data_IF_428221468013
#
_entry.id   IF_428221468013
#
_cell.length_a   1.000
_cell.length_b   1.000
_cell.length_c   1.000
_cell.angle_alpha   90.00
_cell.angle_beta   90.00
_cell.angle_gamma   90.00
#
_symmetry.space_group_name_H-M   'P 1'
#
loop_
_entity.id
_entity.type
_entity.pdbx_description
1 polymer ?
#
# COMPACT_ATOMS: atom_id res chain seq x y z
N UNK A 1 -16.91 -21.62 6.73
CA UNK A 1 -16.73 -20.30 5.64
C UNK A 1 -17.27 -18.96 7.01
N UNK A 2 -18.25 -19.59 7.77
CA UNK A 2 -18.11 -17.94 8.72
C UNK A 2 -17.13 -18.17 10.07
N UNK A 3 -16.95 -19.45 10.55
CA UNK A 3 -15.98 -19.83 11.47
C UNK A 3 -14.92 -18.93 10.87
N UNK A 4 -14.33 -19.01 9.53
CA UNK A 4 -13.28 -18.49 8.89
C UNK A 4 -13.19 -17.10 9.17
N UNK A 5 -14.27 -16.10 8.60
CA UNK A 5 -14.32 -14.99 8.34
C UNK A 5 -14.48 -14.36 9.77
N UNK A 6 -15.38 -14.97 10.71
CA UNK A 6 -15.42 -14.70 12.11
C UNK A 6 -13.61 -14.36 12.93
N UNK A 7 -12.92 -15.51 12.78
CA UNK A 7 -11.97 -15.66 13.10
C UNK A 7 -10.39 -14.42 12.47
N UNK A 8 -10.85 -14.24 11.35
CA UNK A 8 -10.19 -13.43 10.70
C UNK A 8 -10.33 -11.59 10.98
N UNK A 9 -11.82 -11.78 11.12
CA UNK A 9 -12.17 -10.51 12.08
C UNK A 9 -11.98 -10.21 13.59
N UNK A 10 -11.59 -11.12 14.00
CA UNK A 10 -11.03 -11.11 15.47
C UNK A 10 -9.44 -10.36 15.58
N UNK A 11 -8.96 -11.29 14.31
CA UNK A 11 -7.63 -11.18 14.26
C UNK A 11 -7.22 -9.90 13.64
N UNK A 12 -8.68 -9.28 12.60
CA UNK A 12 -8.20 -7.81 12.22
C UNK A 12 -8.63 -7.11 13.35
N UNK A 13 -9.53 -7.43 14.44
CA UNK A 13 -9.72 -6.73 15.29
C UNK A 13 -9.02 -6.44 16.34
N UNK A 14 -7.62 -7.32 16.77
CA UNK A 14 -6.75 -7.59 17.08
C UNK A 14 -5.78 -6.60 17.17
N UNK A 15 -5.11 -6.69 15.52
CA UNK A 15 -4.60 -5.41 14.93
C UNK A 15 -4.84 -4.21 15.19
N UNK A 16 -6.35 -3.80 14.65
CA UNK A 16 -6.79 -2.62 14.95
C UNK A 16 -6.59 -2.19 16.39
N UNK A 17 -6.57 -2.55 17.39
CA UNK A 17 -6.25 -2.74 19.12
C UNK A 17 -4.92 -2.54 19.39
N UNK A 18 -4.15 -3.40 18.46
CA UNK A 18 -2.55 -2.97 18.73
C UNK A 18 -2.07 -2.02 18.27
N UNK A 19 -2.72 -1.62 16.82
CA UNK A 19 -1.85 -0.25 15.87
C UNK A 19 -2.60 1.04 16.73
N UNK A 20 -4.20 0.48 17.22
CA UNK A 20 -4.83 1.83 18.36
C UNK A 20 -3.78 2.20 19.72
N UNK A 21 -3.35 1.23 20.12
CA UNK A 21 -3.10 1.25 21.80
C UNK A 21 -1.21 2.01 21.20
N UNK A 22 -0.75 1.37 19.78
CA UNK A 22 0.77 2.35 19.70
C UNK A 22 0.70 3.50 19.55
N UNK A 23 -0.60 3.90 18.83
CA UNK A 23 -1.12 5.45 17.82
C UNK A 23 -1.52 6.21 19.24
N UNK A 24 -2.08 5.62 20.58
CA UNK A 24 -2.36 6.12 21.55
C UNK A 24 -1.13 6.49 22.23
N UNK A 25 -0.28 5.81 22.56
CA UNK A 25 0.97 5.83 23.28
C UNK A 25 2.24 6.94 22.82
N UNK A 26 1.56 7.19 20.96
CA UNK A 26 2.25 7.86 20.48
C UNK A 26 1.98 9.49 21.25
N UNK A 27 0.46 9.60 20.61
CA UNK A 27 -0.15 10.69 21.58
C UNK A 27 -0.34 11.16 22.74
N UNK A 28 0.33 10.25 24.02
CA UNK A 28 0.35 10.26 25.34
C UNK A 28 2.08 10.18 25.97
N UNK A 29 3.10 10.16 24.54
CA UNK A 29 4.52 10.00 25.10
C UNK A 29 5.59 10.87 24.17
N UNK A 30 5.09 11.39 22.75
CA UNK A 30 5.73 12.46 22.14
C UNK A 30 5.58 13.40 22.31
N UNK A 31 5.16 14.34 23.12
CA UNK A 31 4.74 15.87 23.64
C UNK A 31 3.62 15.75 24.29
N UNK A 32 3.67 16.68 24.80
CA UNK A 32 2.41 17.40 26.20
C UNK A 32 1.21 18.31 24.74
N UNK A 33 0.35 17.90 24.18
CA UNK A 33 -0.57 18.54 23.07
C UNK A 33 -1.17 19.51 23.63
N UNK A 34 -0.58 19.97 24.76
CA UNK A 34 -1.18 21.21 25.29
C UNK A 34 0.01 22.55 25.00
N UNK A 35 1.24 22.19 25.13
CA UNK A 35 1.96 22.73 24.83
C UNK A 35 2.41 23.03 22.97
N UNK A 36 1.59 22.76 22.50
CA UNK A 36 1.99 22.63 20.81
C UNK A 36 0.65 23.48 20.17
N UNK A 37 -0.47 23.51 21.07
CA UNK A 37 -2.12 24.10 20.76
C UNK A 37 -1.97 25.59 21.09
N UNK A 38 -0.67 25.96 21.81
CA UNK A 38 -0.90 26.98 22.84
C UNK A 38 0.83 27.81 22.90
N UNK A 39 0.83 29.27 22.71
CA UNK A 39 1.60 30.01 22.64
C UNK A 39 2.64 29.97 23.42
N UNK A 40 3.64 30.96 23.62
CA UNK A 40 4.85 30.24 24.83
C UNK A 40 3.87 31.39 25.69
N UNK A 41 3.59 32.61 25.41
CA UNK A 41 3.00 33.55 26.44
C UNK A 41 1.81 33.14 26.76
N UNK A 42 1.03 32.00 26.52
CA UNK A 42 0.09 31.14 27.29
C UNK A 42 -0.10 31.14 28.92
N UNK A 43 -1.18 31.67 29.55
CA UNK A 43 -0.61 31.64 31.16
C UNK A 43 -0.73 30.28 31.69
N UNK A 44 -0.02 29.94 33.03
CA UNK A 44 -0.35 28.68 33.25
C UNK A 44 -1.71 28.25 34.01
N UNK A 45 -2.87 29.25 34.39
CA UNK A 45 -4.14 29.17 34.34
C UNK A 45 -4.59 28.19 33.23
N UNK A 46 -4.52 29.04 31.63
CA UNK A 46 -5.61 28.83 30.86
C UNK A 46 -4.85 27.52 30.34
N UNK A 47 -3.41 27.26 30.14
CA UNK A 47 -2.76 25.81 30.14
C UNK A 47 -3.26 24.76 30.67
N UNK A 48 -3.94 24.76 32.24
CA UNK A 48 -4.51 24.16 32.98
C UNK A 48 -5.79 23.82 32.21
N UNK A 49 -6.63 24.96 32.19
CA UNK A 49 -8.00 24.38 31.52
C UNK A 49 -8.19 24.36 30.49
N UNK A 50 -7.15 24.04 29.21
CA UNK A 50 -7.20 23.65 28.33
C UNK A 50 -6.44 22.25 28.56
N UNK A 51 -5.72 21.78 29.49
CA UNK A 51 -5.66 20.28 29.68
C UNK A 51 -7.26 19.69 30.37
N UNK A 52 -7.45 20.38 31.18
CA UNK A 52 -8.79 19.41 31.74
C UNK A 52 -9.80 19.46 30.60
N UNK A 53 -10.30 20.63 29.91
CA UNK A 53 -11.18 20.42 28.22
C UNK A 53 -10.83 19.14 27.73
N UNK A 54 -9.75 19.07 27.44
CA UNK A 54 -9.18 17.98 26.22
C UNK A 54 -9.16 16.78 27.10
N UNK A 55 -9.48 16.48 28.80
CA UNK A 55 -9.60 15.43 29.56
C UNK A 55 -7.90 14.37 29.62
N UNK A 56 -6.98 15.50 29.61
CA UNK A 56 -5.57 14.81 29.99
C UNK A 56 -5.13 14.30 31.28
N UNK A 57 -6.48 14.84 32.19
CA UNK A 57 -6.07 14.62 33.85
C UNK A 57 -7.21 13.13 33.98
N UNK A 58 -7.84 12.73 33.12
CA UNK A 58 -8.24 11.88 33.58
C UNK A 58 -7.59 10.31 33.36
N UNK A 59 -7.99 9.31 34.23
CA UNK A 59 -7.10 7.86 34.12
C UNK A 59 -7.28 7.64 32.56
N UNK A 60 -5.76 6.77 32.43
CA UNK A 60 -5.29 6.65 30.99
C UNK A 60 -6.32 5.54 30.20
N UNK A 61 -6.79 4.73 30.97
CA UNK A 61 -7.90 3.58 30.43
C UNK A 61 -9.39 4.54 29.64
N UNK A 62 -9.51 5.93 30.20
CA UNK A 62 -10.36 6.36 30.06
C UNK A 62 -10.43 7.14 28.58
N UNK A 63 -9.04 8.03 28.69
CA UNK A 63 -8.37 8.14 27.82
C UNK A 63 -8.10 7.70 26.44
N UNK A 64 -7.78 6.42 26.71
CA UNK A 64 -7.42 4.93 25.45
C UNK A 64 -9.04 4.76 25.24
N UNK A 65 -9.92 4.78 25.96
CA UNK A 65 -11.31 4.90 25.63
C UNK A 65 -11.98 5.50 24.86
N UNK A 66 -11.66 6.53 25.15
CA UNK A 66 -12.41 8.34 24.36
C UNK A 66 -11.66 8.08 23.12
N UNK A 67 -10.42 7.96 22.72
CA UNK A 67 -9.42 7.49 21.58
C UNK A 67 -10.17 6.79 20.97
N UNK A 68 -9.95 5.39 20.93
CA UNK A 68 -10.81 4.26 20.42
C UNK A 68 -12.30 4.86 20.02
N UNK A 69 -13.05 5.85 20.48
CA UNK A 69 -14.50 5.65 20.42
C UNK A 69 -14.62 6.62 19.41
N UNK A 70 -13.63 7.36 19.56
CA UNK A 70 -13.34 8.56 18.24
C UNK A 70 -13.09 8.30 16.99
N UNK A 71 -12.15 7.50 17.09
CA UNK A 71 -11.51 7.02 15.61
C UNK A 71 -12.40 5.64 15.45
N UNK A 72 -13.16 5.28 16.01
CA UNK A 72 -14.37 4.30 15.53
C UNK A 72 -15.38 5.18 14.65
N UNK A 73 -15.41 6.45 14.79
CA UNK A 73 -16.13 7.50 14.28
C UNK A 73 -15.36 8.51 13.26
N UNK A 74 -14.22 8.33 13.31
CA UNK A 74 -13.01 8.79 12.08
C UNK A 74 -13.16 10.40 12.98
N UNK A 75 -13.35 10.38 14.38
CA UNK A 75 -12.83 11.75 14.45
C UNK A 75 -11.62 11.62 15.28
N UNK A 76 -10.32 12.26 14.56
CA UNK A 76 -8.86 12.20 15.25
C UNK A 76 -8.75 13.64 15.64
N UNK A 77 -9.76 14.47 16.46
CA UNK A 77 -9.39 16.11 16.51
C UNK A 77 -9.08 17.04 15.53
N UNK A 78 -8.28 17.83 15.81
CA UNK A 78 -7.86 18.52 14.85
C UNK A 78 -6.18 18.86 15.29
N UNK A 79 -5.62 18.84 13.49
CA UNK A 79 -4.78 19.10 13.31
C UNK A 79 -3.63 20.85 13.99
N UNK A 80 -2.59 20.32 14.63
CA UNK A 80 -2.33 21.63 15.21
C UNK A 80 -1.05 22.60 13.95
N UNK A 81 -0.48 22.00 13.45
CA UNK A 81 -0.23 22.67 12.46
C UNK A 81 -1.13 23.34 11.39
N UNK A 82 -2.34 22.05 10.96
CA UNK A 82 -3.30 23.16 10.01
C UNK A 82 -4.27 23.49 10.17
N UNK A 83 -4.80 23.43 11.92
CA UNK A 83 -6.07 24.11 12.05
C UNK A 83 -7.21 23.22 11.46
N UNK A 84 -7.19 22.47 10.96
CA UNK A 84 -8.44 22.17 10.65
C UNK A 84 -8.66 20.41 10.97
N UNK A 85 -10.12 19.56 11.13
CA UNK A 85 -9.92 18.16 11.52
C UNK A 85 -9.29 17.27 10.40
N UNK A 86 -8.51 16.21 11.32
CA UNK A 86 -7.83 15.73 10.27
C UNK A 86 -8.64 14.07 9.79
N UNK A 87 -9.64 14.31 10.03
CA UNK A 87 -10.23 13.30 9.00
C UNK A 87 -10.35 13.96 7.65
N UNK A 88 -10.59 15.39 7.72
CA UNK A 88 -10.87 16.07 6.34
C UNK A 88 -9.47 16.20 5.69
N UNK A 89 -8.05 16.44 6.04
CA UNK A 89 -6.70 16.36 5.64
C UNK A 89 -6.56 14.97 4.60
N UNK A 90 -6.82 14.01 5.83
CA UNK A 90 -6.77 12.70 5.10
C UNK A 90 -7.57 12.15 3.73
N UNK A 91 -8.54 12.26 4.21
CA UNK A 91 -9.69 12.19 2.72
C UNK A 91 -9.59 12.97 1.65
N UNK A 92 -9.04 14.55 1.87
CA UNK A 92 -9.08 15.34 0.94
C UNK A 92 -7.15 14.50 0.16
N UNK A 93 -6.63 13.90 0.59
CA UNK A 93 -5.17 13.25 0.20
C UNK A 93 -5.02 11.61 -0.06
N UNK A 94 -6.03 10.69 0.97
CA UNK A 94 -6.38 9.88 0.50
C UNK A 94 -6.69 9.06 -1.31
N UNK A 95 -6.78 10.19 -1.88
CA UNK A 95 -7.11 9.81 -3.79
C UNK A 95 -5.63 9.73 -4.08
N UNK A 96 -4.61 10.09 -4.02
CA UNK A 96 -3.45 10.90 -4.27
C UNK A 96 -2.62 9.10 -3.89
N UNK A 97 -2.91 8.64 -2.60
CA UNK A 97 -1.86 7.42 -2.58
C UNK A 97 -2.90 6.16 -2.84
N UNK A 98 -3.48 6.32 -2.89
CA UNK A 98 -4.41 5.28 -3.23
C UNK A 98 -4.70 5.14 -4.94
N UNK A 99 -5.08 5.90 -6.00
CA UNK A 99 -4.56 5.90 -7.23
C UNK A 99 -3.25 5.88 -7.62
N UNK A 100 -1.82 5.93 -6.88
CA UNK A 100 -0.17 6.11 -7.11
C UNK A 100 -0.16 4.46 -6.51
N UNK A 101 -0.94 3.91 -5.63
CA UNK A 101 -0.40 2.33 -5.17
C UNK A 101 -1.31 1.70 -6.02
N UNK A 102 -2.49 1.92 -6.60
CA UNK A 102 -3.24 1.19 -7.64
C UNK A 102 -2.76 1.41 -8.66
N UNK A 103 -2.19 2.17 -9.56
CA UNK A 103 -1.37 2.08 -11.13
C UNK A 103 0.03 1.66 -10.45
N UNK A 104 0.87 1.38 -9.54
CA UNK A 104 1.89 0.94 -9.41
C UNK A 104 1.46 -0.42 -9.28
N UNK A 105 0.63 -0.92 -8.43
CA UNK A 105 0.45 -2.37 -8.60
C UNK A 105 0.24 -2.98 -9.99
N UNK A 106 -0.97 -2.55 -10.73
CA UNK A 106 -1.46 -2.92 -11.73
C UNK A 106 0.01 -3.09 -12.74
N UNK A 107 0.68 -2.19 -12.92
CA UNK A 107 1.80 -1.91 -13.40
C UNK A 107 3.03 -3.36 -13.16
N UNK A 108 2.79 -2.85 -11.88
CA UNK A 108 3.67 -4.93 -11.04
C UNK A 108 3.35 -5.77 -12.02
N UNK A 109 2.15 -6.17 -11.32
CA UNK A 109 1.35 -7.23 -12.11
C UNK A 109 1.58 -7.37 -13.49
N UNK A 110 0.71 -6.59 -14.34
CA UNK A 110 1.26 -6.67 -15.89
C UNK A 110 2.30 -6.82 -16.62
N UNK A 111 3.31 -6.11 -16.43
CA UNK A 111 4.47 -6.86 -16.61
C UNK A 111 5.47 -7.51 -15.54
N UNK A 112 5.33 -7.64 -14.40
CA UNK A 112 5.97 -8.87 -13.91
C UNK A 112 5.44 -10.05 -14.09
N UNK A 113 3.96 -10.49 -14.55
CA UNK A 113 3.52 -11.09 -15.12
C UNK A 113 4.24 -11.89 -16.65
N UNK A 114 4.14 -10.82 -17.59
CA UNK A 114 4.57 -10.25 -18.97
C UNK A 114 5.74 -11.56 -18.87
N UNK A 115 7.07 -10.55 -17.83
CA UNK A 115 8.17 -10.49 -18.03
C UNK A 115 8.81 -11.97 -17.51
N UNK A 116 7.78 -12.47 -16.77
CA UNK A 116 7.70 -13.86 -15.71
C UNK A 116 7.64 -14.79 -16.57
N UNK A 117 6.49 -15.17 -17.32
CA UNK A 117 6.25 -15.56 -18.75
C UNK A 117 7.16 -15.54 -19.53
N UNK A 118 7.48 -14.81 -20.18
CA UNK A 118 8.35 -14.54 -21.38
C UNK A 118 9.88 -15.32 -21.05
N UNK A 119 10.11 -14.65 -19.74
CA UNK A 119 11.50 -15.62 -19.19
C UNK A 119 11.55 -16.87 -18.97
N UNK A 120 10.19 -17.72 -18.46
CA UNK A 120 10.08 -19.13 -18.36
C UNK A 120 10.35 -19.65 -19.62
N UNK A 121 9.65 -18.97 -20.80
CA UNK A 121 9.56 -19.92 -21.95
C UNK A 121 10.94 -19.68 -23.38
N UNK A 122 11.13 -18.56 -22.78
CA UNK A 122 12.70 -18.27 -23.43
C UNK A 122 13.96 -18.19 -22.61
N UNK A 123 13.97 -18.73 -22.08
CA UNK A 123 15.48 -18.81 -20.76
C UNK A 123 16.44 -18.20 -21.54
N UNK A 124 16.85 -18.39 -22.50
CA UNK A 124 18.35 -18.61 -23.01
C UNK A 124 18.20 -17.01 -23.81
N UNK A 125 17.31 -16.36 -24.41
CA UNK A 125 17.52 -15.14 -25.14
C UNK A 125 17.90 -14.15 -24.23
N UNK A 126 18.41 -13.36 -24.98
CA UNK A 126 19.20 -12.06 -24.30
C UNK A 126 18.37 -10.94 -23.99
N UNK A 127 16.90 -11.30 -23.72
CA UNK A 127 15.52 -10.13 -23.80
C UNK A 127 15.50 -10.51 -21.82
N UNK A 128 15.34 -12.18 -22.16
CA UNK A 128 15.06 -12.88 -20.34
C UNK A 128 16.32 -12.37 -19.41
N UNK A 129 17.60 -12.82 -19.81
CA UNK A 129 18.90 -12.01 -19.25
C UNK A 129 18.52 -10.75 -18.46
N UNK A 130 18.15 -10.49 -19.86
CA UNK A 130 18.16 -8.15 -19.38
C UNK A 130 16.86 -8.33 -18.37
N UNK A 131 15.66 -9.01 -18.42
CA UNK A 131 14.42 -8.98 -17.66
C UNK A 131 15.29 -8.99 -16.16
N UNK A 132 15.90 -10.49 -15.83
CA UNK A 132 16.27 -10.86 -14.71
C UNK A 132 17.75 -10.04 -14.08
N UNK A 133 18.01 -9.49 -15.22
CA UNK A 133 19.03 -8.05 -14.28
C UNK A 133 18.29 -7.06 -13.80
N UNK A 134 17.60 -6.66 -14.54
CA UNK A 134 16.22 -5.54 -14.15
C UNK A 134 15.97 -5.97 -13.10
N UNK A 135 15.31 -7.17 -12.77
CA UNK A 135 14.90 -7.44 -11.41
C UNK A 135 15.51 -7.84 -10.47
N UNK A 136 16.95 -7.83 -10.75
CA UNK A 136 18.04 -7.79 -9.33
C UNK A 136 18.56 -6.46 -9.14
N UNK A 137 17.95 -5.37 -9.93
CA UNK A 137 18.35 -3.97 -9.71
C UNK A 137 17.35 -3.70 -8.40
N UNK A 138 15.57 -4.29 -9.16
CA UNK A 138 14.63 -3.66 -8.26
C UNK A 138 14.98 -4.13 -6.45
N UNK A 139 15.68 -5.04 -6.72
CA UNK A 139 15.55 -5.85 -4.90
C UNK A 139 16.50 -4.86 -4.58
N UNK A 140 17.81 -5.07 -5.35
CA UNK A 140 19.02 -4.37 -4.45
C UNK A 140 19.41 -3.24 -4.31
N UNK A 141 18.62 -2.28 -5.30
CA UNK A 141 18.37 -0.51 -4.83
C UNK A 141 17.84 -0.32 -3.59
N UNK A 142 18.10 1.03 -3.06
CA UNK A 142 16.76 1.34 -2.24
C UNK A 142 15.74 2.15 -3.07
N UNK A 143 14.84 1.64 -3.00
CA UNK A 143 13.55 2.59 -3.62
C UNK A 143 13.73 4.04 -4.09
N UNK A 144 13.77 5.20 -2.75
CA UNK A 144 13.88 6.40 -3.08
C UNK A 144 15.66 6.53 -4.14
N UNK A 145 16.22 5.60 -4.51
CA UNK A 145 17.35 5.88 -4.94
C UNK A 145 17.26 5.76 -6.56
N UNK A 146 16.69 4.45 -6.66
CA UNK A 146 15.50 4.63 -7.68
C UNK A 146 14.65 5.89 -8.43
N UNK A 147 13.67 5.99 -7.30
CA UNK A 147 13.57 7.38 -7.68
C UNK A 147 13.94 8.96 -8.08
N UNK A 148 14.79 8.94 -7.36
CA UNK A 148 15.80 10.01 -7.48
C UNK A 148 16.52 9.85 -9.14
N UNK A 149 16.89 8.86 -9.68
CA UNK A 149 17.75 8.59 -10.84
C UNK A 149 16.90 8.43 -11.92
N UNK A 150 15.55 8.05 -11.54
CA UNK A 150 14.27 8.42 -12.78
C UNK A 150 14.22 9.96 -12.74
N UNK A 151 13.92 10.09 -11.71
CA UNK A 151 13.96 12.11 -11.75
C UNK A 151 15.05 12.66 -12.63
N UNK A 152 16.11 12.08 -11.95
CA UNK A 152 17.38 13.06 -13.11
C UNK A 152 17.17 12.83 -14.71
N UNK A 153 17.19 11.36 -14.76
CA UNK A 153 17.36 10.90 -16.36
C UNK A 153 15.95 11.62 -17.03
N UNK A 154 14.55 11.19 -16.99
CA UNK A 154 13.39 11.82 -17.17
C UNK A 154 13.10 13.41 -17.32
N UNK A 155 13.21 13.86 -16.04
CA UNK A 155 12.83 15.47 -15.61
C UNK A 155 13.67 16.02 -16.12
N UNK A 156 15.11 15.82 -15.70
CA UNK A 156 16.67 16.74 -15.80
C UNK A 156 17.02 16.83 -16.93
N UNK A 157 17.37 15.45 -17.43
CA UNK A 157 18.24 14.97 -18.88
C UNK A 157 17.07 15.42 -20.01
N UNK A 158 16.36 14.45 -19.89
CA UNK A 158 15.62 14.26 -21.23
C UNK A 158 13.94 15.44 -21.19
N UNK A 159 13.97 15.70 -20.10
CA UNK A 159 12.81 17.02 -19.87
C UNK A 159 11.06 16.90 -20.37
N UNK A 160 11.02 14.87 -20.28
CA UNK A 160 10.40 14.52 -20.69
C UNK A 160 8.66 14.79 -19.58
N UNK A 161 9.27 14.08 -18.59
CA UNK A 161 8.22 13.63 -17.10
C UNK A 161 8.33 15.08 -16.31
N UNK A 162 7.89 15.34 -15.29
CA UNK A 162 7.90 16.51 -14.15
C UNK A 162 8.11 15.51 -13.27
N UNK A 163 9.54 16.84 -12.25
CA UNK A 163 10.14 16.29 -11.40
C UNK A 163 9.49 15.70 -10.15
N UNK A 164 8.29 16.71 -9.56
CA UNK A 164 7.23 16.71 -8.71
C UNK A 164 5.85 16.89 -9.08
N UNK A 165 4.95 16.33 -7.53
CA UNK A 165 3.94 16.90 -7.53
C UNK A 165 2.79 15.99 -8.35
N UNK A 166 1.44 16.32 -8.44
CA UNK A 166 0.60 15.12 -9.30
C UNK A 166 -0.16 16.00 -10.88
N UNK A 167 0.53 16.99 -10.87
CA UNK A 167 -0.36 17.75 -12.37
C UNK A 167 -1.63 18.00 -11.59
N UNK A 168 -1.92 18.11 -12.85
CA UNK A 168 -3.90 18.68 -12.80
C UNK A 168 -4.67 17.61 -12.46
N UNK A 169 -5.65 17.71 -11.50
CA UNK A 169 -6.70 16.63 -11.62
C UNK A 169 -8.22 17.23 -11.78
N UNK A 170 -8.59 15.95 -11.81
CA UNK A 170 -10.32 16.09 -12.23
C UNK A 170 -11.46 15.91 -10.37
N UNK A 171 -11.83 16.78 -10.23
CA UNK A 171 -13.00 16.30 -8.95
C UNK A 171 -14.18 15.66 -9.27
N UNK A 172 -14.72 14.46 -8.92
CA UNK A 172 -15.37 13.56 -9.41
C UNK A 172 -15.94 13.08 -7.44
N UNK A 173 -16.57 14.46 -7.30
CA UNK A 173 -17.20 14.89 -5.92
C UNK A 173 -16.24 14.89 -4.77
N UNK A 174 -16.33 14.33 -4.15
CA UNK A 174 -15.30 13.55 -2.76
C UNK A 174 -13.93 12.95 -3.42
N UNK A 175 -13.87 12.25 -4.88
CA UNK A 175 -12.60 11.81 -5.37
C UNK A 175 -12.05 13.19 -6.52
N UNK A 176 -10.66 12.80 -6.30
CA UNK A 176 -10.01 13.73 -7.21
C UNK A 176 -8.90 12.58 -8.02
N UNK A 177 -8.80 12.93 -9.29
CA UNK A 177 -8.17 12.14 -9.84
C UNK A 177 -7.46 12.38 -11.22
N UNK A 178 -5.98 12.34 -11.30
CA UNK A 178 -5.04 12.85 -12.51
C UNK A 178 -5.29 11.97 -13.36
N UNK A 179 -5.82 10.96 -13.06
CA UNK A 179 -5.85 9.81 -14.28
C UNK A 179 -6.46 10.46 -15.38
N UNK A 180 -7.53 11.16 -15.40
CA UNK A 180 -8.44 11.86 -16.72
C UNK A 180 -7.43 13.19 -17.37
N UNK A 181 -6.33 13.47 -16.75
CA UNK A 181 -5.62 14.91 -17.58
C UNK A 181 -4.00 14.09 -18.26
N UNK A 182 -3.84 15.02 -18.79
CA UNK A 182 -2.28 14.37 -19.92
C UNK A 182 -1.24 14.24 -18.55
N UNK A 183 -1.31 16.00 -17.70
CA UNK A 183 0.07 16.50 -16.69
C UNK A 183 -0.52 15.50 -15.82
N UNK A 184 -1.26 14.84 -15.22
CA UNK A 184 -1.65 13.94 -14.64
C UNK A 184 -1.06 12.68 -14.58
N UNK A 185 -1.32 12.48 -15.77
CA UNK A 185 -0.92 10.93 -16.38
C UNK A 185 0.82 11.11 -16.42
N UNK A 186 1.16 12.20 -17.00
CA UNK A 186 2.87 12.03 -16.80
C UNK A 186 3.36 12.12 -15.43
N UNK A 187 2.83 12.92 -14.56
CA UNK A 187 3.33 12.96 -13.30
C UNK A 187 2.98 11.51 -12.82
N UNK A 188 2.02 10.85 -13.25
CA UNK A 188 2.33 9.70 -12.45
C UNK A 188 2.93 8.54 -12.65
N UNK A 189 3.61 8.30 -13.99
CA UNK A 189 4.53 7.21 -14.44
C UNK A 189 5.72 7.27 -13.74
N UNK A 190 6.46 8.43 -13.03
CA UNK A 190 7.82 7.73 -12.37
C UNK A 190 7.63 7.03 -11.07
N UNK A 191 6.62 7.91 -10.05
CA UNK A 191 6.46 7.44 -8.78
C UNK A 191 5.65 6.03 -9.18
N UNK A 192 4.99 5.73 -10.21
CA UNK A 192 4.13 4.27 -9.97
C UNK A 192 5.43 3.40 -10.76
N UNK A 193 6.20 3.87 -11.36
CA UNK A 193 7.28 2.74 -11.76
C UNK A 193 8.12 2.71 -10.20
N UNK A 194 8.54 3.57 -9.32
CA UNK A 194 9.06 3.68 -8.27
C UNK A 194 8.57 2.75 -7.30
N UNK A 195 8.14 3.13 -7.52
CA UNK A 195 6.70 1.93 -5.94
C UNK A 195 6.18 0.77 -6.36
N UNK A 196 6.25 0.34 -7.67
CA UNK A 196 6.43 -0.79 -8.28
C UNK A 196 7.10 -1.32 -8.98
N UNK A 197 8.58 -1.16 -8.88
CA UNK A 197 9.33 -1.70 -9.35
C UNK A 197 9.82 -3.27 -8.54
N UNK A 198 9.46 -3.01 -7.13
CA UNK A 198 9.96 -4.35 -5.95
C UNK A 198 9.11 -5.05 -6.04
N UNK A 199 7.64 -4.61 -6.33
CA UNK A 199 6.80 -5.83 -6.66
C UNK A 199 6.53 -6.59 -7.89
N UNK A 200 6.91 -5.36 -8.87
CA UNK A 200 7.17 -6.39 -9.96
C UNK A 200 7.87 -7.14 -10.24
N UNK A 201 9.42 -6.69 -9.64
CA UNK A 201 10.64 -8.17 -9.37
C UNK A 201 9.97 -9.41 -8.94
N UNK A 202 9.17 -8.95 -7.85
CA UNK A 202 8.60 -10.54 -6.81
C UNK A 202 7.98 -11.42 -7.58
N UNK A 203 6.94 -10.90 -8.40
CA UNK A 203 5.47 -11.00 -9.26
C UNK A 203 6.53 -11.69 -10.25
N UNK A 204 7.22 -11.14 -10.87
CA UNK A 204 8.26 -11.97 -12.33
C UNK A 204 9.02 -13.01 -12.15
N UNK A 205 9.62 -13.25 -10.74
CA UNK A 205 10.56 -14.39 -10.39
C UNK A 205 9.89 -14.90 -9.87
N UNK A 206 8.78 -14.76 -9.27
CA UNK A 206 7.47 -15.88 -8.91
C UNK A 206 6.78 -16.64 -10.15
N UNK A 207 6.38 -15.94 -10.99
CA UNK A 207 5.53 -16.40 -12.24
C UNK A 207 6.56 -16.99 -13.10
N UNK A 208 8.04 -16.78 -13.03
CA UNK A 208 8.99 -17.57 -14.20
C UNK A 208 9.28 -19.07 -13.20
N UNK A 209 9.52 -18.78 -11.87
CA UNK A 209 9.33 -20.11 -11.06
C UNK A 209 8.25 -21.26 -11.30
N UNK A 210 7.30 -20.91 -11.25
CA UNK A 210 5.73 -21.20 -11.48
C UNK A 210 5.50 -22.13 -12.92
N UNK A 211 5.94 -20.99 -13.63
CA UNK A 211 5.64 -21.19 -15.49
C UNK A 211 6.94 -22.71 -15.34
N UNK A 212 7.80 -22.39 -14.80
CA UNK A 212 8.67 -23.43 -15.98
C UNK A 212 8.61 -25.29 -14.48
N UNK A 213 8.25 -25.25 -13.38
CA UNK A 213 7.44 -26.19 -12.83
C UNK A 213 6.42 -26.72 -12.94
N UNK A 214 4.54 -25.67 -13.67
CA UNK A 214 3.98 -26.43 -14.22
C UNK A 214 4.36 -26.98 -16.01
N UNK A 215 4.79 -26.71 -16.41
CA UNK A 215 5.42 -26.75 -17.44
C UNK A 215 6.03 -27.97 -17.41
N UNK A 216 6.48 -28.62 -16.53
CA UNK A 216 7.01 -29.94 -16.39
C UNK A 216 6.10 -31.36 -15.57
N UNK A 217 4.87 -30.45 -15.77
CA UNK A 217 4.06 -31.48 -14.81
C UNK A 217 2.78 -32.58 -15.35
N UNK A 218 2.94 -33.65 -16.01
CA UNK A 218 2.36 -34.73 -16.09
C UNK A 218 1.07 -34.24 -17.00
N UNK A 219 0.45 -33.41 -16.65
CA UNK A 219 -0.90 -33.21 -17.35
C UNK A 219 -0.60 -32.03 -18.74
N UNK A 220 0.96 -31.49 -18.37
CA UNK A 220 0.91 -30.76 -19.30
C UNK A 220 1.69 -31.67 -20.83
N UNK A 221 2.38 -32.69 -19.99
CA UNK A 221 2.88 -33.50 -21.12
C UNK A 221 1.40 -34.06 -21.78
N UNK A 222 0.54 -34.74 -21.34
CA UNK A 222 -0.33 -35.13 -21.50
C UNK A 222 -1.21 -34.20 -22.67
N UNK A 223 -1.13 -32.97 -22.18
CA UNK A 223 -1.64 -32.01 -23.17
C UNK A 223 -0.83 -32.44 -24.65
N UNK A 224 0.30 -32.35 -24.09
CA UNK A 224 1.11 -32.25 -25.72
C UNK A 224 0.62 -33.94 -26.64
N UNK A 225 0.98 -34.75 -25.64
CA UNK A 225 0.41 -36.03 -26.47
C UNK A 225 -0.71 -35.99 -26.93
N UNK A 226 -1.73 -34.84 -26.68
CA UNK A 226 -2.93 -34.92 -27.64
C UNK A 226 -3.03 -33.89 -28.69
N UNK A 227 -2.22 -33.48 -29.19
CA UNK A 227 -1.73 -32.84 -29.98
C UNK A 227 -1.86 -31.26 -30.12
N UNK A 228 -2.32 -30.43 -28.46
CA UNK A 228 -2.55 -29.34 -28.35
C UNK A 228 -1.43 -28.14 -28.81
N UNK A 229 -1.99 -27.26 -29.43
CA UNK A 229 -1.31 -26.17 -29.95
C UNK A 229 -0.30 -25.49 -28.56
N UNK A 230 1.07 -25.53 -28.98
CA UNK A 230 1.83 -24.73 -27.70
C UNK A 230 1.51 -23.52 -27.09
N UNK A 231 0.80 -22.98 -28.09
CA UNK A 231 -0.03 -21.29 -27.55
C UNK A 231 -1.14 -21.91 -26.25
N UNK A 232 -2.04 -22.55 -26.32
CA UNK A 232 -3.04 -22.76 -26.20
C UNK A 232 -2.59 -24.03 -24.50
N UNK A 233 -1.36 -24.59 -24.65
CA UNK A 233 -0.52 -25.31 -23.31
C UNK A 233 -0.04 -24.16 -22.72
N UNK A 234 0.43 -23.26 -22.95
CA UNK A 234 1.45 -22.01 -22.36
C UNK A 234 -0.09 -21.02 -21.38
N UNK A 235 -0.83 -20.72 -23.09
CA UNK A 235 -1.52 -19.55 -22.02
C UNK A 235 -2.88 -20.28 -21.38
N UNK A 236 -3.31 -20.88 -22.20
CA UNK A 236 -4.55 -21.85 -21.46
C UNK A 236 -4.43 -22.79 -20.44
N UNK A 237 -3.50 -23.47 -20.13
CA UNK A 237 -3.19 -24.48 -19.13
C UNK A 237 -2.29 -23.97 -18.13
N UNK A 238 -0.75 -23.65 -18.77
CA UNK A 238 -0.08 -23.21 -17.97
C UNK A 238 -0.12 -21.79 -17.16
N UNK A 239 -0.54 -21.08 -17.70
CA UNK A 239 -0.56 -19.57 -17.06
C UNK A 239 -1.64 -19.60 -15.82
N UNK A 240 -2.65 -20.48 -16.75
CA UNK A 240 -3.90 -20.11 -15.55
C UNK A 240 -3.33 -21.13 -14.08
N UNK A 241 -2.79 -21.97 -14.26
CA UNK A 241 -2.47 -22.68 -12.57
C UNK A 241 -1.55 -21.70 -12.18
N UNK A 242 -0.24 -21.22 -12.84
CA UNK A 242 1.17 -20.26 -12.41
C UNK A 242 0.21 -18.98 -11.62
N UNK A 243 -1.25 -18.27 -11.99
CA UNK A 243 -1.52 -16.81 -11.84
C UNK A 243 -2.41 -17.44 -10.50
N UNK A 244 -2.38 -18.60 -9.79
CA UNK A 244 -3.25 -18.76 -8.65
C UNK A 244 -2.63 -18.53 -7.57
N UNK A 245 -1.33 -18.56 -7.25
CA UNK A 245 0.06 -18.51 -6.18
C UNK A 245 0.62 -16.36 -6.04
N UNK A 246 0.36 -16.28 -7.96
CA UNK A 246 0.89 -15.18 -8.22
C UNK A 246 -0.45 -13.74 -7.29
N UNK A 247 -1.79 -14.39 -7.59
CA UNK A 247 -2.57 -13.36 -7.36
C UNK A 247 -2.80 -13.52 -5.71
N UNK A 248 -2.01 -14.58 -4.89
CA UNK A 248 -2.20 -14.40 -3.27
C UNK A 248 -1.26 -13.49 -3.09
N UNK A 249 0.31 -13.73 -3.83
CA UNK A 249 0.94 -13.06 -3.14
C UNK A 249 0.78 -12.03 -3.07
N UNK A 250 0.21 -11.13 -4.63
CA UNK A 250 -0.03 -9.84 -5.18
C UNK A 250 -0.61 -9.17 -3.97
N UNK A 251 -2.03 -9.88 -3.96
CA UNK A 251 -2.79 -9.04 -2.81
C UNK A 251 -2.27 -8.92 -1.76
N UNK A 252 -1.44 -9.70 -1.00
CA UNK A 252 -1.00 -9.52 0.53
C UNK A 252 0.48 -8.56 0.13
N UNK A 253 0.79 -8.34 -0.90
CA UNK A 253 1.65 -6.93 -1.27
C UNK A 253 0.88 -5.97 -1.27
N UNK A 254 -0.30 -5.80 -1.30
CA UNK A 254 -0.76 -4.78 -1.86
C UNK A 254 -1.05 -3.73 -0.42
N UNK A 255 -1.16 -4.34 0.54
CA UNK A 255 -1.07 -3.32 1.86
C UNK A 255 0.41 -2.75 1.99
N UNK A 256 1.19 -3.67 2.14
CA UNK A 256 2.96 -2.99 1.92
C UNK A 256 3.00 -1.75 0.92
N UNK A 257 2.22 -1.97 -0.37
CA UNK A 257 2.24 -0.98 -1.47
C UNK A 257 1.85 0.28 -1.13
N UNK A 258 0.69 0.17 -0.23
CA UNK A 258 -0.02 1.69 0.51
C UNK A 258 1.05 2.25 1.94
N UNK A 259 1.70 1.53 2.63
CA UNK A 259 2.51 1.28 3.94
C UNK A 259 3.92 2.11 2.95
N UNK A 260 4.53 1.61 2.38
CA UNK A 260 6.33 1.86 1.58
C UNK A 260 5.58 3.26 0.77
N UNK A 261 4.19 3.61 0.22
CA UNK A 261 4.16 5.08 -0.95
C UNK A 261 4.90 6.07 0.19
N UNK A 262 5.08 6.14 1.61
CA UNK A 262 5.25 7.28 2.15
C UNK A 262 6.67 7.62 1.48
N UNK A 263 7.65 6.65 1.10
CA UNK A 263 9.30 6.89 0.56
C UNK A 263 9.12 7.72 -0.79
N UNK A 264 7.80 6.87 -1.74
CA UNK A 264 7.73 7.77 -2.65
C UNK A 264 7.32 8.71 -3.07
N UNK A 265 6.23 9.28 -2.07
CA UNK A 265 5.28 10.22 -1.73
C UNK A 265 5.88 11.16 -1.53
N UNK A 266 7.15 10.98 -0.84
CA UNK A 266 8.46 11.97 -0.22
C UNK A 266 9.35 12.61 -1.25
N UNK A 267 10.01 11.32 -2.26
CA UNK A 267 10.65 11.84 -3.07
C UNK A 267 10.12 12.66 -4.28
N UNK A 268 9.12 12.36 -5.02
CA UNK A 268 7.77 13.23 -5.69
C UNK A 268 7.28 14.03 -5.21
N UNK A 269 7.27 14.46 -3.95
CA UNK A 269 6.20 15.90 -3.19
C UNK A 269 4.78 15.46 -3.64
N UNK A 270 4.52 14.21 -3.95
CA UNK A 270 3.50 13.78 -4.31
C UNK A 270 2.31 14.00 -3.14
N UNK A 271 0.87 14.87 -3.13
CA UNK A 271 0.14 14.89 -1.98
C UNK A 271 -0.44 14.29 -1.42
N UNK A 272 -0.01 12.49 -1.37
CA UNK A 272 -0.97 11.83 -0.44
C UNK A 272 -0.59 11.92 1.01
N UNK A 273 -1.31 10.75 1.59
CA UNK A 273 -1.17 10.73 2.89
C UNK A 273 -0.08 10.24 3.17
N UNK A 274 0.77 9.93 2.95
CA UNK A 274 2.31 9.22 3.44
C UNK A 274 3.03 10.63 3.18
N UNK A 275 3.04 11.48 2.72
CA UNK A 275 3.72 12.88 2.70
C UNK A 275 3.08 13.96 3.60
N UNK A 276 1.91 13.62 3.84
CA UNK A 276 1.10 14.42 5.38
C UNK A 276 1.67 13.61 6.34
N UNK A 277 1.82 12.80 6.42
CA UNK A 277 2.57 11.46 7.68
C UNK A 277 3.95 12.34 7.72
N UNK A 278 4.75 12.48 7.07
CA UNK A 278 6.19 12.56 6.88
C UNK A 278 6.02 14.61 7.70
N UNK A 279 4.89 15.21 6.92
CA UNK A 279 5.22 16.47 7.21
C UNK A 279 4.62 16.81 8.70
N UNK A 280 3.58 15.85 9.19
CA UNK A 280 3.03 15.97 11.22
C UNK A 280 4.74 15.11 11.46
N UNK A 281 5.27 14.26 11.58
CA UNK A 281 6.23 13.75 11.94
C UNK A 281 7.28 14.86 11.98
N UNK A 282 7.90 16.04 11.38
CA UNK A 282 8.54 17.04 11.22
C UNK A 282 7.91 17.71 12.23
N UNK A 283 6.55 18.38 12.27
CA UNK A 283 5.78 19.56 13.16
C UNK A 283 5.87 18.66 13.90
N UNK A 284 5.55 17.57 14.35
CA UNK A 284 5.01 16.99 15.72
C UNK A 284 3.33 17.24 15.98
N UNK A 285 2.86 16.98 14.84
CA UNK A 285 1.49 17.03 14.96
C UNK A 285 0.89 15.31 14.94
N UNK A 286 1.00 15.47 16.15
CA UNK A 286 0.74 13.93 16.98
C UNK A 286 -0.98 13.64 16.37
N UNK A 287 -1.79 14.60 16.51
CA UNK A 287 -3.45 13.97 15.64
C UNK A 287 -3.01 13.41 14.27
N UNK A 288 -2.59 14.39 13.34
CA UNK A 288 -2.34 13.20 11.94
C UNK A 288 -1.79 12.03 11.95
N UNK A 289 -0.17 12.09 13.18
CA UNK A 289 0.36 10.77 13.22
C UNK A 289 -0.23 9.30 13.36
N UNK A 290 -1.06 9.77 14.64
CA UNK A 290 -1.99 8.86 15.49
C UNK A 290 -3.31 8.50 14.34
N UNK A 291 -3.79 9.28 13.74
CA UNK A 291 -4.70 9.02 12.52
C UNK A 291 -4.50 8.13 11.08
N UNK A 292 -3.20 8.46 11.00
CA UNK A 292 -2.48 7.65 9.69
C UNK A 292 -2.30 6.75 9.71
N UNK A 293 -1.85 6.43 11.28
CA UNK A 293 -1.35 4.65 11.71
C UNK A 293 -2.96 3.87 11.54
N UNK A 294 -3.91 4.83 12.38
CA UNK A 294 -4.99 3.84 12.37
C UNK A 294 -5.48 3.82 11.03
N UNK A 295 -5.40 4.56 10.13
CA UNK A 295 -5.95 4.65 8.73
C UNK A 295 -5.12 3.66 7.87
N UNK A 296 -4.11 3.36 8.10
CA UNK A 296 -3.18 2.06 7.54
C UNK A 296 -3.25 1.05 7.71
N UNK A 297 -3.23 1.08 8.73
CA UNK A 297 -3.97 0.01 9.79
C UNK A 297 -4.78 -0.90 9.43
N UNK A 298 -5.73 -0.38 9.19
CA UNK A 298 -7.37 -0.25 9.04
C UNK A 298 -7.36 -0.49 6.98
N UNK A 299 -6.94 0.03 6.26
CA UNK A 299 -6.78 0.03 4.91
C UNK A 299 -5.92 -1.38 5.13
N UNK A 300 -4.58 -1.65 5.29
CA UNK A 300 -4.04 -2.77 5.29
C UNK A 300 -5.07 -4.25 5.96
N UNK A 301 -5.41 -4.19 6.95
CA UNK A 301 -6.62 -5.06 7.25
C UNK A 301 -7.41 -5.70 6.57
N UNK A 302 -8.38 -4.90 5.90
CA UNK A 302 -8.83 -4.38 5.21
C UNK A 302 -8.63 -5.36 3.82
N UNK A 303 -7.51 -4.79 3.35
CA UNK A 303 -7.36 -5.40 1.69
C UNK A 303 -6.93 -7.21 1.94
N UNK A 304 -5.94 -7.13 3.35
CA UNK A 304 -6.08 -8.63 3.75
C UNK A 304 -7.31 -9.44 3.66
N UNK A 305 -7.85 -8.93 4.58
CA UNK A 305 -9.83 -9.70 4.86
C UNK A 305 -10.01 -10.09 3.03
N UNK A 306 -10.00 -8.76 2.19
CA UNK A 306 -10.50 -9.21 1.04
C UNK A 306 -9.53 -10.14 0.51
N UNK A 307 -8.65 -10.04 0.35
CA UNK A 307 -7.65 -11.10 -0.20
C UNK A 307 -7.52 -12.29 0.05
N UNK A 308 -8.36 -12.44 1.57
CA UNK A 308 -8.22 -13.73 2.16
C UNK A 308 -9.62 -14.43 1.75
N UNK A 309 -10.65 -13.51 1.60
CA UNK A 309 -11.92 -13.96 1.16
C UNK A 309 -11.41 -14.47 -0.38
N UNK A 310 -11.00 -13.83 -1.23
CA UNK A 310 -10.84 -14.24 -3.14
C UNK A 310 -10.28 -15.17 -2.61
N UNK A 311 -8.84 -15.46 -2.05
CA UNK A 311 -8.03 -16.65 -1.97
C UNK A 311 -8.99 -18.22 -1.54
N UNK A 312 -9.94 -18.10 -0.98
CA UNK A 312 -10.91 -19.25 -0.50
C UNK A 312 -11.90 -19.25 -1.49
N UNK A 313 -12.34 -18.43 -2.66
CA UNK A 313 -13.09 -18.58 -3.51
C UNK A 313 -12.16 -18.95 -4.74
N UNK A 314 -11.06 -18.75 -4.88
CA UNK A 314 -10.13 -19.01 -6.01
C UNK A 314 -9.55 -20.19 -5.98
N UNK A 315 -9.52 -20.93 -4.80
CA UNK A 315 -8.75 -21.92 -4.49
C UNK A 315 -9.75 -22.60 -3.52
N UNK A 316 -10.83 -24.18 -4.41
CA UNK A 316 -11.39 -24.98 -3.71
C UNK A 316 -10.54 -25.82 -2.47
N UNK A 317 -9.37 -25.77 -2.75
CA UNK A 317 -9.04 -27.31 -1.97
C UNK A 317 -8.55 -26.97 -0.91
N UNK A 318 -8.49 -25.11 -0.72
CA UNK A 318 -8.60 -25.01 0.97
C UNK A 318 -10.06 -25.00 1.29
N UNK A 319 -11.35 -25.23 0.82
CA UNK A 319 -12.26 -25.58 1.51
C UNK A 319 -12.29 -27.21 2.25
N UNK A 320 -11.33 -28.01 2.10
CA UNK A 320 -11.63 -29.33 2.08
C UNK A 320 -10.67 -29.20 3.56
N UNK A 321 -9.48 -28.91 4.08
CA UNK A 321 -8.72 -28.06 4.77
C UNK A 321 -9.53 -27.64 6.03
N UNK A 322 -10.62 -26.54 6.35
CA UNK A 322 -11.07 -26.11 6.98
C UNK A 322 -12.03 -26.64 7.18
N UNK A 323 -12.25 -27.88 6.72
CA UNK A 323 -13.76 -28.70 7.19
C UNK A 323 -12.90 -29.64 8.06
N UNK A 324 -11.56 -30.23 8.65
CA UNK A 324 -10.94 -30.82 9.65
C UNK A 324 -11.05 -30.84 11.06
N UNK A 325 -11.40 -30.79 11.57
CA UNK A 325 -11.46 -30.18 13.15
C UNK A 325 -10.02 -30.79 13.56
N UNK A 326 -8.72 -30.49 14.03
CA UNK A 326 -7.89 -30.75 14.50
C UNK A 326 -8.38 -31.51 16.02
#
# INVERSE_FOLDING_TARGET
MIAFIIRRALQALGVLFAVGLISFAMFRFAGDPVNQMVGAETSLAERLEIRRSLGLDDPIAVQFGRYLAGAARFDFGISYQFRQPVAQLLKERMPATLELALVATILALVFGILMGVYSALKRDSALAKLFQAVSLIGVSLPTFLIGILLIYLFSVILGWLPSFGRGDTVSLGWWTTGLLTVSGLKALIMPSITLGLFQMTLIMRLVRAEMLEVLRTDYIKFARARGLKTRAIHFGHALKNTLVPVITIAGLQLGSVIAFAIITETVFQWPGMGLLFVQAVQNVDIPIMAAYLMLVGLIFVTINLLVDILYTIVDPRLRSSIRQPA
#
